data_IF_135606854798
#
_entry.id   IF_135606854798
#
_cell.length_a   1.000
_cell.length_b   1.000
_cell.length_c   1.000
_cell.angle_alpha   90.00
_cell.angle_beta   90.00
_cell.angle_gamma   90.00
#
_symmetry.space_group_name_H-M   'P 1'
#
loop_
_entity.id
_entity.type
_entity.pdbx_description
1 polymer ?
#
# COMPACT_ATOMS: atom_id res chain seq x y z
N UNK A 1 8.76 36.10 2.98
CA UNK A 1 9.80 34.48 2.96
C UNK A 1 10.06 34.98 4.21
N UNK A 2 10.48 33.71 4.97
CA UNK A 2 10.08 32.55 5.46
C UNK A 2 9.61 32.40 6.75
N UNK A 3 8.20 32.63 6.95
CA UNK A 3 7.78 31.89 8.44
C UNK A 3 7.26 30.35 8.47
N UNK A 4 7.98 30.05 7.91
CA UNK A 4 8.18 28.14 7.84
C UNK A 4 9.23 27.97 8.35
N UNK A 5 10.42 28.36 7.46
CA UNK A 5 12.09 28.50 8.31
C UNK A 5 11.89 28.94 9.31
N UNK A 6 11.38 29.97 10.54
CA UNK A 6 11.24 30.52 11.94
C UNK A 6 10.81 29.08 12.26
N UNK A 7 9.30 29.11 12.17
CA UNK A 7 8.59 27.79 12.90
C UNK A 7 9.61 26.96 12.87
N UNK A 8 10.22 25.75 11.75
CA UNK A 8 10.90 24.68 11.75
C UNK A 8 12.18 25.31 12.64
N UNK A 9 13.04 26.41 12.88
CA UNK A 9 14.27 26.53 13.64
C UNK A 9 13.80 26.68 14.86
N UNK A 10 12.73 27.18 15.49
CA UNK A 10 12.07 27.29 16.72
C UNK A 10 11.67 26.07 17.48
N UNK A 11 12.07 24.75 16.61
CA UNK A 11 11.76 23.61 16.50
C UNK A 11 9.80 23.44 17.30
N UNK A 12 8.89 24.01 16.40
CA UNK A 12 7.83 23.58 16.91
C UNK A 12 6.93 22.46 16.67
N UNK A 13 6.26 22.12 17.05
CA UNK A 13 5.26 20.67 16.55
C UNK A 13 4.91 20.52 15.46
N UNK A 14 5.14 19.74 14.48
CA UNK A 14 4.61 19.41 12.97
C UNK A 14 3.23 19.68 12.59
N UNK A 15 2.28 19.24 13.82
CA UNK A 15 0.98 19.68 13.71
C UNK A 15 0.58 20.71 13.71
N UNK A 16 1.42 21.38 14.67
CA UNK A 16 0.90 23.45 14.92
C UNK A 16 1.48 23.83 13.67
N UNK A 17 2.70 23.49 13.00
CA UNK A 17 3.28 24.17 11.82
C UNK A 17 2.30 23.67 10.09
N UNK A 18 1.89 22.67 10.31
CA UNK A 18 0.65 21.95 9.35
C UNK A 18 -0.49 22.80 9.66
N UNK A 19 -0.99 23.09 10.71
CA UNK A 19 -2.33 24.20 10.83
C UNK A 19 -2.25 24.85 10.23
N UNK A 20 -0.75 25.59 10.73
CA UNK A 20 -0.95 27.73 10.16
C UNK A 20 -0.62 27.52 8.90
N UNK A 21 0.09 26.64 8.39
CA UNK A 21 -0.09 26.75 6.77
C UNK A 21 -1.14 25.82 5.81
N UNK A 22 -2.02 25.45 6.53
CA UNK A 22 -2.94 24.67 5.76
C UNK A 22 -2.42 23.09 5.10
N UNK A 23 -1.36 22.88 5.22
CA UNK A 23 -0.61 21.71 4.94
C UNK A 23 -0.84 20.28 5.43
N UNK A 24 -0.90 19.22 4.67
CA UNK A 24 -0.40 18.03 5.38
C UNK A 24 0.97 17.94 6.19
N UNK A 25 0.72 17.19 7.34
CA UNK A 25 2.22 16.33 7.55
C UNK A 25 3.54 16.18 6.61
N UNK A 26 2.86 15.38 5.94
CA UNK A 26 3.97 14.43 4.90
C UNK A 26 4.15 15.91 3.99
N UNK A 27 3.33 16.56 3.67
CA UNK A 27 4.07 17.87 2.67
C UNK A 27 4.93 18.86 3.15
N UNK A 28 4.33 19.21 4.51
CA UNK A 28 5.50 19.87 5.33
C UNK A 28 7.20 19.47 5.18
N UNK A 29 6.86 17.52 5.59
CA UNK A 29 8.21 17.09 5.47
C UNK A 29 9.13 17.10 4.11
N UNK A 30 8.57 16.66 3.31
CA UNK A 30 8.69 17.02 1.73
C UNK A 30 9.56 18.48 1.56
N UNK A 31 8.87 19.62 1.82
CA UNK A 31 9.12 20.90 1.61
C UNK A 31 10.40 20.95 2.65
N UNK A 32 10.70 20.78 4.04
CA UNK A 32 11.53 20.90 4.55
C UNK A 32 13.00 20.41 4.21
N UNK A 33 12.61 19.08 3.39
CA UNK A 33 13.86 18.03 2.61
C UNK A 33 13.83 18.81 1.67
N UNK A 34 13.37 19.03 1.27
CA UNK A 34 13.72 20.29 -0.30
C UNK A 34 14.47 21.25 -0.16
N UNK A 35 13.87 22.04 1.37
CA UNK A 35 14.73 23.48 1.47
C UNK A 35 16.28 23.07 2.67
N UNK A 36 16.60 21.71 2.64
CA UNK A 36 17.96 21.30 3.15
C UNK A 36 17.91 21.82 4.58
N UNK A 37 16.43 21.96 5.10
CA UNK A 37 16.48 22.08 7.06
C UNK A 37 16.92 20.74 7.60
N UNK A 38 17.83 21.13 8.66
CA UNK A 38 17.97 20.49 9.64
C UNK A 38 17.10 19.60 10.01
N UNK A 39 17.45 17.87 10.49
CA UNK A 39 16.27 16.81 11.01
C UNK A 39 16.62 17.66 12.94
N UNK A 40 15.49 17.42 13.51
CA UNK A 40 15.18 18.27 14.81
C UNK A 40 15.12 16.76 15.72
N UNK A 41 15.36 17.30 16.68
CA UNK A 41 16.02 15.83 17.92
C UNK A 41 14.08 15.85 18.87
N UNK A 42 13.62 14.84 18.67
CA UNK A 42 11.90 14.91 19.47
C UNK A 42 11.98 15.49 21.10
N UNK A 43 13.21 15.72 21.60
CA UNK A 43 13.26 16.59 22.83
C UNK A 43 13.13 17.39 22.73
N UNK A 44 13.30 18.22 21.65
CA UNK A 44 13.47 19.50 21.72
C UNK A 44 12.40 20.46 21.02
N UNK A 45 11.23 19.80 20.34
CA UNK A 45 9.98 19.75 19.89
C UNK A 45 8.99 20.26 20.92
N UNK A 46 8.46 21.35 20.42
CA UNK A 46 7.53 22.27 21.47
C UNK A 46 6.26 22.68 20.86
N UNK A 47 5.14 22.91 21.43
CA UNK A 47 4.07 23.40 20.87
C UNK A 47 4.03 24.87 21.20
N UNK A 48 3.92 25.64 19.86
CA UNK A 48 3.58 26.82 20.45
C UNK A 48 2.62 27.66 21.07
N UNK A 49 2.94 29.06 21.52
CA UNK A 49 2.02 29.63 22.27
C UNK A 49 0.81 30.28 21.12
N UNK A 50 -0.19 30.22 21.62
CA UNK A 50 -1.90 30.85 20.88
C UNK A 50 -1.08 31.79 20.27
N UNK A 51 -0.49 33.12 21.05
CA UNK A 51 0.05 34.52 20.66
C UNK A 51 0.92 34.07 19.15
N UNK A 52 1.96 33.31 19.23
CA UNK A 52 2.87 33.12 18.25
C UNK A 52 2.32 32.53 17.23
N UNK A 53 1.11 31.43 17.45
CA UNK A 53 0.46 31.14 16.50
C UNK A 53 -0.43 32.00 15.65
N UNK A 54 -1.17 33.03 16.18
CA UNK A 54 -1.85 34.08 15.36
C UNK A 54 -0.87 34.86 14.88
N UNK A 55 0.25 35.24 15.32
CA UNK A 55 1.28 36.48 14.45
C UNK A 55 1.75 35.55 13.21
N UNK A 56 2.16 34.35 13.20
CA UNK A 56 1.98 33.46 12.41
C UNK A 56 0.70 33.24 11.06
N UNK A 57 -0.50 33.46 11.01
CA UNK A 57 -1.57 33.49 10.41
C UNK A 57 -1.62 35.15 10.08
N UNK A 58 -1.70 36.28 11.05
CA UNK A 58 -1.43 37.36 10.33
C UNK A 58 -0.57 38.00 9.40
N UNK A 59 0.92 37.48 9.82
CA UNK A 59 2.24 37.45 9.02
C UNK A 59 2.04 36.93 6.99
N UNK A 60 1.17 35.76 7.49
CA UNK A 60 1.06 34.84 6.05
C UNK A 60 -0.55 35.60 5.66
N UNK A 61 -1.11 36.18 5.98
CA UNK A 61 -2.32 37.04 5.25
C UNK A 61 -1.87 38.25 4.66
N UNK A 62 -0.87 38.96 5.44
CA UNK A 62 0.13 40.07 4.71
C UNK A 62 1.05 39.78 3.54
N UNK A 63 1.27 38.64 3.51
CA UNK A 63 2.10 37.96 2.35
C UNK A 63 1.52 37.60 1.23
N UNK A 64 0.04 37.42 1.34
CA UNK A 64 -0.66 37.32 0.00
C UNK A 64 -0.61 37.57 -1.41
N UNK A 65 -0.12 37.23 -2.05
CA UNK A 65 -0.04 38.04 -3.30
C UNK A 65 -1.32 37.44 -3.88
N UNK A 66 -2.23 38.87 -4.29
CA UNK A 66 -3.09 38.25 -4.92
C UNK A 66 -2.84 37.92 -6.63
N UNK A 67 -3.02 36.85 -6.94
CA UNK A 67 -2.50 36.42 -8.86
C UNK A 67 -3.58 36.12 -9.07
N UNK A 68 -4.53 36.49 -9.47
CA UNK A 68 -5.38 35.64 -10.55
C UNK A 68 -5.02 34.63 -10.97
N UNK A 69 -5.47 33.44 -11.09
CA UNK A 69 -4.89 32.58 -11.71
C UNK A 69 -5.93 32.20 -13.05
N UNK A 70 -5.89 31.80 -14.07
CA UNK A 70 -6.81 31.99 -15.14
C UNK A 70 -6.98 30.93 -15.43
N UNK A 71 -8.46 30.17 -15.04
CA UNK A 71 -8.67 28.58 -15.31
C UNK A 71 -9.04 28.14 -17.12
N UNK A 72 -8.07 27.47 -17.17
CA UNK A 72 -8.17 27.15 -18.62
C UNK A 72 -9.11 25.98 -18.76
N UNK A 73 -10.08 26.04 -19.27
CA UNK A 73 -11.07 25.00 -19.63
C UNK A 73 -10.53 24.48 -20.88
N UNK A 74 -11.65 23.32 -20.91
CA UNK A 74 -10.95 22.38 -22.48
C UNK A 74 -9.91 20.73 -22.22
N UNK A 75 -10.41 19.52 -22.44
CA UNK A 75 -11.44 19.27 -23.91
C UNK A 75 -11.64 17.74 -23.23
N UNK A 76 -12.84 17.34 -23.67
CA UNK A 76 -13.13 16.16 -23.66
C UNK A 76 -12.60 15.48 -24.89
N UNK A 77 -13.28 14.00 -24.29
CA UNK A 77 -12.99 12.42 -25.43
C UNK A 77 -13.82 11.70 -25.28
N UNK A 78 -14.62 10.94 -25.87
CA UNK A 78 -15.74 10.34 -25.83
C UNK A 78 -15.39 8.91 -25.30
N UNK A 79 -16.26 7.53 -25.48
CA UNK A 79 -15.65 6.96 -25.11
C UNK A 79 -15.51 5.06 -26.15
N UNK A 80 -14.58 4.67 -25.95
CA UNK A 80 -14.43 3.34 -26.85
C UNK A 80 -15.42 2.16 -26.24
N UNK A 81 -15.95 1.89 -26.99
CA UNK A 81 -16.65 0.65 -26.77
C UNK A 81 -15.95 -0.72 -28.15
N UNK A 82 -16.03 -1.93 -27.37
CA UNK A 82 -15.73 -3.37 -28.24
C UNK A 82 -14.17 -3.92 -28.00
N UNK A 83 -14.24 -4.56 -27.49
CA UNK A 83 -14.62 -6.31 -27.42
C UNK A 83 -14.35 -7.14 -26.71
N UNK A 84 -15.84 -7.56 -25.85
CA UNK A 84 -15.51 -8.85 -25.16
C UNK A 84 -15.74 -10.29 -25.73
N UNK A 85 -14.62 -10.70 -25.76
CA UNK A 85 -14.44 -12.08 -26.35
C UNK A 85 -14.87 -12.79 -24.76
N UNK A 86 -15.99 -13.69 -25.94
CA UNK A 86 -16.64 -14.29 -24.97
C UNK A 86 -15.72 -15.79 -24.28
N UNK A 87 -15.28 -15.82 -23.13
CA UNK A 87 -14.93 -17.18 -22.78
C UNK A 87 -15.40 -17.75 -22.31
N UNK A 88 -15.65 -19.23 -21.80
CA UNK A 88 -16.52 -20.32 -21.41
C UNK A 88 -16.69 -20.26 -20.28
N UNK A 89 -18.11 -20.29 -19.77
CA UNK A 89 -18.55 -20.57 -18.43
C UNK A 89 -17.94 -21.32 -17.44
N UNK A 90 -17.24 -20.70 -16.73
CA UNK A 90 -16.50 -21.63 -15.33
C UNK A 90 -17.32 -21.01 -14.79
N UNK A 91 -18.37 -21.84 -14.19
CA UNK A 91 -19.17 -22.07 -13.14
C UNK A 91 -19.07 -21.09 -11.89
N UNK A 92 -19.63 -19.97 -11.61
CA UNK A 92 -19.80 -19.08 -11.05
C UNK A 92 -19.95 -19.58 -9.37
N UNK A 93 -18.52 -20.16 -9.09
CA UNK A 93 -17.79 -20.20 -7.51
C UNK A 93 -18.38 -18.96 -7.02
N UNK A 94 -19.69 -19.74 -6.35
CA UNK A 94 -20.02 -18.50 -5.09
C UNK A 94 -19.39 -17.71 -4.27
N UNK A 95 -18.93 -16.38 -4.19
CA UNK A 95 -18.67 -16.31 -3.00
C UNK A 95 -19.12 -16.41 -1.94
N UNK A 96 -17.73 -16.31 -0.96
CA UNK A 96 -18.12 -17.04 0.18
C UNK A 96 -18.80 -15.99 1.35
N UNK A 97 -20.13 -16.30 2.19
CA UNK A 97 -20.73 -14.84 3.01
C UNK A 97 -19.33 -14.36 3.42
N UNK A 98 -19.18 -13.18 3.89
CA UNK A 98 -18.53 -12.33 4.37
C UNK A 98 -18.58 -13.03 6.46
N UNK A 99 -17.66 -13.54 6.88
CA UNK A 99 -17.66 -14.44 7.94
C UNK A 99 -18.07 -13.10 9.65
N UNK A 100 -18.70 -13.54 10.70
CA UNK A 100 -19.35 -12.74 11.49
C UNK A 100 -18.03 -11.73 12.19
N UNK A 101 -18.29 -10.37 12.18
CA UNK A 101 -17.43 -9.47 12.10
C UNK A 101 -16.71 -9.06 11.09
N UNK A 102 -16.75 -9.86 10.25
CA UNK A 102 -16.13 -9.12 8.85
C UNK A 102 -16.73 -7.99 8.22
N UNK A 103 -16.47 -7.19 7.59
CA UNK A 103 -16.70 -6.37 6.32
C UNK A 103 -15.99 -6.19 4.90
N UNK A 104 -16.99 -6.68 4.27
CA UNK A 104 -16.84 -6.74 2.93
C UNK A 104 -16.59 -5.48 2.26
N UNK A 105 -15.22 -5.04 1.78
CA UNK A 105 -14.86 -4.05 1.17
C UNK A 105 -14.73 -3.93 -0.74
N UNK A 106 -14.63 -4.79 -0.91
CA UNK A 106 -14.10 -4.93 -2.85
C UNK A 106 -14.38 -6.51 -2.94
N UNK A 107 -14.78 -7.22 -4.33
CA UNK A 107 -14.52 -8.42 -5.02
C UNK A 107 -13.27 -7.46 -5.99
N UNK A 108 -12.13 -8.77 -6.25
CA UNK A 108 -11.25 -8.65 -7.23
C UNK A 108 -11.13 -10.02 -7.74
N UNK A 109 -10.67 -10.21 -8.93
CA UNK A 109 -10.49 -11.32 -9.94
C UNK A 109 -8.94 -11.72 -9.36
N UNK A 110 -8.49 -12.58 -9.13
CA UNK A 110 -7.24 -12.90 -9.28
C UNK A 110 -6.76 -13.88 -10.23
N UNK A 111 -4.96 -13.71 -9.61
CA UNK A 111 -4.29 -14.09 -11.06
C UNK A 111 -5.05 -15.53 -11.80
N UNK A 112 -5.83 -16.66 -11.10
CA UNK A 112 -6.65 -17.65 -11.49
C UNK A 112 -7.63 -17.33 -12.23
N UNK A 113 -8.21 -16.23 -12.40
CA UNK A 113 -9.48 -15.69 -13.17
C UNK A 113 -10.52 -15.62 -12.14
N UNK A 114 -10.44 -16.06 -10.60
CA UNK A 114 -11.59 -16.72 -9.63
C UNK A 114 -11.94 -15.40 -9.17
N UNK A 115 -12.73 -14.79 -8.41
CA UNK A 115 -13.44 -14.13 -7.79
C UNK A 115 -12.57 -14.02 -6.38
N UNK A 116 -12.21 -12.62 -5.68
CA UNK A 116 -11.37 -12.87 -4.11
C UNK A 116 -12.71 -11.71 -3.83
N UNK A 117 -12.80 -11.98 -2.20
CA UNK A 117 -13.67 -10.97 -1.27
C UNK A 117 -11.79 -9.96 -0.69
N UNK A 118 -11.66 -8.91 -0.93
CA UNK A 118 -11.59 -8.08 0.26
C UNK A 118 -12.08 -7.67 1.53
N UNK A 119 -11.86 -8.60 2.69
CA UNK A 119 -12.83 -7.95 3.96
C UNK A 119 -11.53 -7.25 4.90
N UNK A 120 -12.63 -7.45 5.72
CA UNK A 120 -11.53 -5.89 7.19
C UNK A 120 -12.45 -6.40 8.16
N UNK A 121 -11.50 -6.63 9.34
CA UNK A 121 -12.33 -6.72 10.27
C UNK A 121 -12.79 -5.41 11.19
N UNK A 122 -13.99 -5.19 11.34
CA UNK A 122 -14.73 -4.51 12.11
C UNK A 122 -13.89 -3.89 13.45
N UNK A 123 -13.54 -4.75 14.26
CA UNK A 123 -13.01 -4.43 15.56
C UNK A 123 -11.78 -3.75 15.58
N UNK A 124 -11.05 -3.57 14.37
CA UNK A 124 -9.27 -3.39 14.78
C UNK A 124 -8.90 -2.79 12.91
N UNK A 125 -10.06 -2.47 12.14
CA UNK A 125 -9.62 -1.99 10.86
C UNK A 125 -8.27 -3.00 10.26
N UNK A 126 -8.54 -4.25 10.65
CA UNK A 126 -7.29 -5.33 10.22
C UNK A 126 -8.11 -5.86 8.82
N UNK A 127 -6.78 -6.01 7.32
CA UNK A 127 -7.70 -6.62 6.79
C UNK A 127 -7.44 -8.16 6.78
N UNK A 128 -8.43 -8.89 6.68
CA UNK A 128 -8.69 -10.47 6.64
C UNK A 128 -7.90 -10.91 5.61
N UNK A 129 -6.57 -11.32 5.25
CA UNK A 129 -5.61 -11.86 4.78
C UNK A 129 -5.69 -13.58 4.24
N UNK A 130 -6.57 -13.58 3.61
CA UNK A 130 -7.09 -14.91 2.99
C UNK A 130 -5.99 -15.62 2.08
N UNK A 131 -5.50 -16.69 2.07
CA UNK A 131 -4.60 -17.52 1.14
C UNK A 131 -4.39 -16.62 -0.69
N UNK A 132 -5.95 -16.61 -1.20
CA UNK A 132 -5.82 -16.25 -1.99
C UNK A 132 -5.69 -14.48 -2.63
N UNK A 133 -6.09 -13.89 -1.54
CA UNK A 133 -5.84 -12.82 -1.36
C UNK A 133 -4.18 -12.11 -1.13
N UNK A 134 -3.54 -13.23 -0.41
CA UNK A 134 -1.94 -12.90 -0.48
C UNK A 134 -1.51 -13.55 -1.94
N UNK A 135 -1.71 -14.58 -2.59
CA UNK A 135 -1.35 -14.55 -4.11
C UNK A 135 -1.54 -13.74 -4.95
N UNK A 136 -2.95 -12.98 -5.03
CA UNK A 136 -3.05 -12.00 -5.31
C UNK A 136 -2.32 -10.86 -4.91
N UNK A 137 -2.20 -10.30 -4.04
CA UNK A 137 -0.72 -8.94 -3.63
C UNK A 137 0.62 -9.39 -4.19
N UNK A 138 0.56 -10.80 -3.81
CA UNK A 138 2.59 -10.95 -4.62
C UNK A 138 2.07 -11.11 -6.46
N UNK A 139 0.96 -11.61 -7.01
CA UNK A 139 0.96 -11.52 -8.42
C UNK A 139 1.11 -10.58 -8.72
N UNK A 140 0.20 -9.23 -8.52
CA UNK A 140 -0.01 -7.78 -8.91
C UNK A 140 1.67 -7.10 -8.35
N UNK A 141 2.14 -7.74 -7.15
CA UNK A 141 3.87 -7.52 -7.06
C UNK A 141 4.90 -7.61 -8.26
N UNK A 142 4.43 -9.12 -8.40
CA UNK A 142 5.20 -9.60 -9.45
C UNK A 142 4.56 -8.85 -11.12
N UNK A 143 3.82 -8.34 -11.37
CA UNK A 143 3.62 -8.19 -12.84
C UNK A 143 4.09 -6.53 -12.51
N UNK A 144 4.76 -6.03 -11.29
CA UNK A 144 5.24 -4.66 -11.41
C UNK A 144 4.59 -3.58 -10.94
N UNK A 145 3.77 -4.02 -10.52
CA UNK A 145 2.29 -3.25 -9.98
C UNK A 145 2.81 -2.25 -8.18
N UNK A 146 3.03 -1.12 -8.63
CA UNK A 146 3.41 -0.40 -6.99
C UNK A 146 2.58 -0.58 -5.97
N UNK A 147 3.18 -0.69 -4.95
CA UNK A 147 2.16 -1.09 -3.30
C UNK A 147 1.02 -0.21 -3.17
N UNK A 148 1.37 1.36 -3.80
CA UNK A 148 0.29 2.42 -3.42
C UNK A 148 -0.54 2.08 -4.69
N UNK A 149 -0.95 1.45 -5.51
CA UNK A 149 -1.61 1.51 -6.54
C UNK A 149 -2.25 -0.15 -6.10
N UNK A 150 -2.44 -0.97 -5.72
CA UNK A 150 -2.07 -2.09 -5.56
C UNK A 150 -3.94 -2.08 -4.02
N UNK A 151 -2.92 -1.15 -3.07
CA UNK A 151 -3.74 -0.82 -2.11
C UNK A 151 -4.59 0.40 -2.45
N UNK A 152 -4.44 1.02 -3.16
CA UNK A 152 -6.04 1.68 -3.90
C UNK A 152 -6.88 1.16 -4.66
N UNK A 153 -6.57 -0.13 -5.76
CA UNK A 153 -6.96 -0.96 -6.10
C UNK A 153 -8.04 -2.23 -5.29
N UNK A 154 -7.34 -1.92 -3.93
CA UNK A 154 -8.35 -3.07 -2.84
C UNK A 154 -8.73 -2.92 -2.19
N UNK A 155 -8.33 -1.17 -1.91
CA UNK A 155 -9.02 -0.33 -1.09
C UNK A 155 -8.24 -0.86 0.70
N UNK A 156 -7.32 -1.11 0.63
CA UNK A 156 -7.20 -1.38 2.07
C UNK A 156 -5.61 -0.94 2.30
N UNK A 157 -5.34 -0.17 3.13
CA UNK A 157 -3.97 0.49 3.86
C UNK A 157 -2.92 0.33 3.00
N UNK A 158 -2.12 1.16 2.38
CA UNK A 158 -0.82 0.82 2.23
C UNK A 158 0.30 -0.02 2.44
N UNK A 159 0.24 0.37 4.17
CA UNK A 159 1.62 -0.22 5.11
C UNK A 159 0.99 -1.68 5.28
N UNK A 160 -0.49 -1.96 5.36
CA UNK A 160 -0.49 -3.04 5.34
C UNK A 160 -0.52 -4.19 3.92
N UNK A 161 -0.40 -3.45 2.71
CA UNK A 161 0.10 -4.20 1.28
C UNK A 161 1.75 -4.39 1.63
N UNK A 162 2.92 -3.33 2.14
CA UNK A 162 3.77 -3.44 2.43
C UNK A 162 4.54 -4.29 3.38
N UNK A 163 3.65 -4.74 4.38
CA UNK A 163 3.83 -5.05 5.24
C UNK A 163 3.57 -6.30 5.03
N UNK A 164 2.95 -7.02 4.23
CA UNK A 164 2.21 -8.32 3.64
C UNK A 164 3.02 -8.81 2.61
N UNK A 165 3.56 -8.33 1.98
CA UNK A 165 4.87 -8.60 0.73
C UNK A 165 5.91 -8.62 1.27
N UNK A 166 6.51 -7.83 2.46
CA UNK A 166 7.81 -8.25 3.34
C UNK A 166 7.35 -9.83 3.94
N UNK A 167 6.42 -9.79 4.76
CA UNK A 167 6.24 -11.37 5.25
C UNK A 167 6.14 -12.47 4.08
N UNK A 168 6.01 -12.30 3.04
CA UNK A 168 5.82 -13.31 1.96
C UNK A 168 7.37 -13.14 1.63
N UNK A 169 8.15 -12.88 1.46
CA UNK A 169 9.21 -12.14 0.97
C UNK A 169 9.23 -12.37 -0.93
N UNK A 170 8.19 -11.75 -0.89
CA UNK A 170 8.79 -10.77 -2.65
C UNK A 170 8.99 -10.23 -2.96
N UNK A 171 9.91 -9.95 -3.47
CA UNK A 171 11.68 -9.29 -3.65
C UNK A 171 11.13 -7.85 -4.07
N UNK A 172 12.16 -6.68 -3.86
CA UNK A 172 11.42 -5.11 -3.65
C UNK A 172 11.98 -4.94 -5.45
N UNK A 173 10.98 -4.73 -6.44
CA UNK A 173 11.67 -4.29 -7.92
C UNK A 173 11.57 -2.84 -7.64
N UNK A 174 12.81 -2.73 -9.01
CA UNK A 174 13.24 -1.24 -8.80
C UNK A 174 12.23 -0.11 -9.52
N UNK A 175 12.43 1.27 -9.20
CA UNK A 175 11.74 2.14 -9.75
C UNK A 175 10.66 2.01 -10.89
N UNK A 176 11.83 1.84 -11.81
CA UNK A 176 11.68 1.64 -13.51
C UNK A 176 10.97 0.45 -14.26
N UNK A 177 10.68 -0.77 -12.97
CA UNK A 177 9.77 -1.52 -13.08
C UNK A 177 8.59 -1.25 -12.52
N UNK A 178 7.96 -0.46 -12.08
CA UNK A 178 7.01 -0.14 -11.33
C UNK A 178 5.61 0.43 -12.62
N UNK A 179 4.51 -0.05 -12.21
CA UNK A 179 3.35 0.11 -13.07
C UNK A 179 2.58 0.36 -12.15
N UNK A 180 0.98 1.16 -12.76
CA UNK A 180 0.08 1.25 -12.00
C UNK A 180 -0.76 0.37 -12.03
N UNK A 181 -0.81 0.00 -13.37
CA UNK A 181 -2.48 -0.86 -13.85
C UNK A 181 -1.27 -2.65 -13.87
N UNK A 182 -2.58 -3.42 -12.86
CA UNK A 182 -2.24 -4.60 -12.81
C UNK A 182 -2.15 -5.59 -14.18
N UNK A 183 -1.33 -6.43 -14.47
CA UNK A 183 -1.59 -7.16 -15.85
C UNK A 183 -1.02 -8.61 -15.37
N UNK A 184 -2.44 -9.77 -15.48
CA UNK A 184 -1.98 -11.09 -14.84
C UNK A 184 -1.11 -11.52 -15.59
N UNK A 185 -0.68 -11.65 -17.21
CA UNK A 185 -0.25 -12.27 -17.97
C UNK A 185 1.47 -11.64 -17.66
N UNK A 186 2.16 -10.20 -17.43
CA UNK A 186 3.36 -10.20 -17.03
C UNK A 186 3.69 -10.76 -15.86
N UNK A 187 2.67 -11.27 -14.65
CA UNK A 187 2.76 -11.54 -13.53
C UNK A 187 3.19 -13.33 -14.09
N UNK A 188 2.55 -13.73 -14.80
CA UNK A 188 2.97 -15.26 -15.19
C UNK A 188 4.01 -15.40 -16.02
N UNK A 189 4.72 -14.27 -16.92
CA UNK A 189 6.43 -14.36 -17.17
C UNK A 189 7.00 -14.24 -16.04
N UNK A 190 7.29 -13.01 -15.28
CA UNK A 190 8.19 -13.25 -14.75
C UNK A 190 8.10 -14.28 -13.32
N UNK A 191 7.09 -14.65 -12.75
CA UNK A 191 7.53 -15.62 -11.77
C UNK A 191 7.82 -16.89 -12.64
N UNK A 192 7.59 -17.36 -14.14
CA UNK A 192 8.24 -18.16 -14.75
C UNK A 192 9.99 -17.79 -14.67
N UNK A 193 10.17 -17.08 -15.40
CA UNK A 193 11.44 -16.42 -15.40
C UNK A 193 12.41 -16.36 -14.40
N UNK A 194 11.39 -16.53 -13.13
CA UNK A 194 12.46 -16.37 -12.00
C UNK A 194 12.39 -18.20 -11.18
N UNK A 195 12.07 -18.86 -12.71
CA UNK A 195 12.08 -20.34 -11.76
C UNK A 195 10.78 -20.69 -10.64
N UNK A 196 9.87 -19.55 -10.59
CA UNK A 196 8.92 -20.28 -9.70
C UNK A 196 7.54 -20.59 -10.13
N UNK A 197 6.86 -21.48 -9.53
CA UNK A 197 5.51 -22.04 -9.92
C UNK A 197 4.52 -21.42 -8.01
N UNK A 198 3.19 -21.44 -8.89
CA UNK A 198 2.49 -21.60 -7.51
C UNK A 198 2.54 -22.48 -7.00
N UNK A 199 2.62 -22.82 -5.38
CA UNK A 199 2.41 -24.12 -4.58
C UNK A 199 2.04 -24.06 -3.14
N UNK A 200 1.28 -25.40 -3.12
CA UNK A 200 0.18 -25.47 -1.59
C UNK A 200 1.44 -25.52 -0.69
N UNK A 201 1.48 -24.74 0.79
CA UNK A 201 2.36 -25.21 2.03
C UNK A 201 1.77 -26.06 2.41
N UNK A 202 2.97 -27.50 2.82
CA UNK A 202 2.73 -28.39 3.48
C UNK A 202 1.94 -28.36 4.75
N UNK A 203 2.48 -27.14 5.37
CA UNK A 203 2.50 -26.94 6.53
C UNK A 203 0.93 -26.32 6.69
N UNK A 204 0.12 -25.94 6.00
CA UNK A 204 -0.98 -24.98 6.18
C UNK A 204 -1.78 -25.46 4.82
N UNK A 205 -2.66 -26.28 4.82
CA UNK A 205 -3.31 -26.56 3.56
C UNK A 205 -4.48 -25.44 3.59
N UNK A 206 -4.38 -25.32 2.35
CA UNK A 206 -5.21 -24.27 1.43
C UNK A 206 -4.07 -23.13 1.25
N UNK A 207 -3.06 -23.00 1.59
CA UNK A 207 -2.22 -21.53 2.19
C UNK A 207 -1.42 -21.51 0.53
N UNK A 208 -1.63 -20.88 -0.30
CA UNK A 208 -0.98 -20.49 -1.89
C UNK A 208 0.27 -19.70 -1.71
N UNK A 209 1.47 -19.98 -2.09
CA UNK A 209 2.64 -19.11 -2.47
C UNK A 209 3.86 -19.67 -3.44
N UNK A 210 4.23 -18.38 -3.54
CA UNK A 210 5.05 -18.69 -5.11
C UNK A 210 6.63 -19.35 -4.35
N UNK A 211 7.20 -20.34 -5.37
CA UNK A 211 7.92 -21.62 -4.62
C UNK A 211 8.86 -21.66 -5.68
N UNK A 212 10.01 -22.14 -5.45
CA UNK A 212 10.86 -23.32 -6.76
C UNK A 212 10.62 -24.31 -6.62
N UNK A 213 11.01 -25.57 -6.97
CA UNK A 213 10.94 -27.32 -7.11
C UNK A 213 10.89 -27.48 -5.51
N UNK A 214 12.65 -26.65 -4.81
CA UNK A 214 12.64 -26.89 -3.51
C UNK A 214 12.04 -26.86 -2.47
N UNK A 215 11.16 -25.67 -2.68
CA UNK A 215 10.32 -24.66 -1.43
C UNK A 215 9.15 -25.76 -1.46
N UNK A 216 9.15 -26.12 -0.27
CA UNK A 216 7.80 -26.92 0.29
C UNK A 216 6.75 -25.99 1.17
N UNK A 217 7.46 -25.25 1.83
CA UNK A 217 6.84 -24.70 2.94
C UNK A 217 6.90 -23.15 2.32
N UNK A 218 6.28 -22.28 3.09
CA UNK A 218 5.73 -20.94 2.60
C UNK A 218 6.23 -19.80 3.37
N UNK A 219 7.34 -19.10 3.32
CA UNK A 219 8.05 -18.57 4.37
C UNK A 219 7.17 -17.61 5.46
N UNK A 220 5.75 -17.29 5.22
CA UNK A 220 5.06 -16.86 6.61
C UNK A 220 5.00 -18.24 7.68
N UNK A 221 4.69 -19.81 6.93
CA UNK A 221 4.73 -20.58 7.61
C UNK A 221 5.37 -20.54 8.68
N UNK A 222 6.97 -20.38 8.01
CA UNK A 222 8.23 -21.06 8.34
C UNK A 222 8.36 -20.11 9.72
N UNK A 223 7.14 -18.98 10.47
CA UNK A 223 7.50 -18.22 11.40
C UNK A 223 6.64 -18.83 12.73
N UNK A 224 5.64 -19.64 12.39
CA UNK A 224 4.69 -20.40 13.56
C UNK A 224 5.56 -21.26 14.48
N UNK A 225 5.35 -20.73 15.51
CA UNK A 225 5.73 -22.11 16.54
C UNK A 225 5.96 -23.01 16.33
N UNK A 226 4.85 -23.90 15.51
CA UNK A 226 4.60 -25.31 14.77
C UNK A 226 5.61 -25.45 13.68
N UNK A 227 6.58 -24.68 13.14
CA UNK A 227 7.28 -24.53 12.46
C UNK A 227 8.61 -24.86 13.23
N UNK A 228 9.08 -24.15 14.37
CA UNK A 228 9.95 -24.40 14.69
C UNK A 228 9.93 -25.43 15.74
N UNK A 229 9.36 -25.94 16.48
CA UNK A 229 9.30 -27.11 17.35
C UNK A 229 9.57 -28.31 16.04
N UNK A 230 8.81 -28.49 15.18
CA UNK A 230 9.39 -29.39 13.94
C UNK A 230 10.84 -29.94 13.60
N UNK A 231 11.12 -27.98 13.44
CA UNK A 231 12.62 -27.87 13.33
C UNK A 231 13.89 -28.33 14.37
N UNK A 232 13.35 -27.64 15.54
CA UNK A 232 14.61 -28.22 17.11
C UNK A 232 14.20 -29.69 17.13
N UNK A 233 13.21 -30.58 16.54
CA UNK A 233 13.29 -32.03 16.22
C UNK A 233 14.78 -32.96 15.42
N UNK A 234 15.03 -32.06 14.99
CA UNK A 234 15.74 -32.78 13.51
C UNK A 234 17.09 -32.18 13.48
N UNK A 235 17.43 -31.46 14.75
CA UNK A 235 18.82 -30.47 15.60
C UNK A 235 19.43 -32.19 16.21
N UNK A 236 19.28 -33.44 16.88
CA UNK A 236 19.86 -34.12 17.00
C UNK A 236 20.41 -34.93 16.70
#
# INVERSE_FOLDING_TARGET
MLPLIDCWLSAWDVGSIAGAFERSKNGLYALVRRLGLPSRKRANIRRPAARDMDQIRVARAAQAPSVPVPRLAGSGCLPSLVCAARLPNAAAAALPEPQAGLKRIKVVTTFDGLPVAVDIRISRNQVAWTPRLELHVASARWAGQHPQAIANDLGIPFRAVVSRLALMRVPPLPRSQLVRQYDPALARERVREAGLVVRECRMQPGRLFFGDRFTYIAPMSKRTTTYQEMQAGYGD
#
